data_IF_878048631309
#
_entry.id   IF_878048631309
#
_cell.length_a   1.000
_cell.length_b   1.000
_cell.length_c   1.000
_cell.angle_alpha   90.00
_cell.angle_beta   90.00
_cell.angle_gamma   90.00
#
_symmetry.space_group_name_H-M   'P 1'
#
loop_
_entity.id
_entity.type
_entity.pdbx_description
1 polymer ?
#
# COMPACT_ATOMS: atom_id res chain seq x y z
N UNK A 1 11.64 2.12 -14.57
CA UNK A 1 10.79 2.50 -14.07
C UNK A 1 10.15 0.80 -12.90
N UNK A 2 10.17 0.94 -11.56
CA UNK A 2 9.39 -0.05 -10.50
C UNK A 2 8.45 0.75 -9.88
N UNK A 3 7.71 -0.42 -9.12
CA UNK A 3 6.32 -0.09 -8.07
C UNK A 3 7.13 0.32 -6.78
N UNK A 4 6.86 1.31 -6.27
CA UNK A 4 6.90 1.28 -5.04
C UNK A 4 5.45 1.05 -4.06
N UNK A 5 5.45 0.24 -3.48
CA UNK A 5 4.43 -0.30 -2.88
C UNK A 5 3.97 0.14 -1.16
N UNK A 6 3.07 0.75 -1.12
CA UNK A 6 2.35 1.45 0.33
C UNK A 6 1.56 0.51 1.05
N UNK A 7 0.63 -0.10 0.47
CA UNK A 7 -0.31 -1.30 1.35
C UNK A 7 -0.88 -1.94 0.54
N UNK A 8 -1.61 -3.41 1.25
CA UNK A 8 -2.70 -3.44 0.31
C UNK A 8 -4.01 -3.87 0.91
N UNK A 9 -4.75 -4.20 0.36
CA UNK A 9 -6.63 -4.15 0.54
C UNK A 9 -7.52 -4.88 -0.06
N UNK A 10 -8.66 -5.13 0.43
CA UNK A 10 -9.33 -5.78 -0.30
C UNK A 10 -9.82 -4.86 -1.85
N UNK A 11 -9.97 -5.15 -2.69
CA UNK A 11 -10.45 -5.02 -3.92
C UNK A 11 -11.91 -4.48 -3.99
N UNK A 12 -12.51 -5.01 -3.65
CA UNK A 12 -14.02 -4.77 -3.35
C UNK A 12 -13.86 -3.36 -2.33
N UNK A 13 -13.19 -2.80 -1.94
CA UNK A 13 -13.03 -1.63 -0.99
C UNK A 13 -13.15 -0.57 -1.90
N UNK A 14 -12.85 -0.46 -3.43
CA UNK A 14 -12.72 0.32 -4.48
C UNK A 14 -13.37 0.39 -5.56
N UNK A 15 -14.26 0.88 -5.96
CA UNK A 15 -15.69 0.85 -6.70
C UNK A 15 -14.86 0.99 -7.93
N UNK A 16 -13.85 1.98 -8.07
CA UNK A 16 -13.13 2.21 -9.26
C UNK A 16 -12.17 1.23 -9.85
N UNK A 17 -11.56 -0.05 -9.11
CA UNK A 17 -11.27 -1.74 -9.22
C UNK A 17 -12.49 -2.64 -10.06
N UNK A 18 -14.12 -2.42 -9.88
CA UNK A 18 -15.18 -2.93 -10.18
C UNK A 18 -15.24 -3.83 -11.39
N UNK A 19 -14.51 -3.17 -12.66
CA UNK A 19 -14.84 -3.61 -13.81
C UNK A 19 -13.25 -3.17 -14.40
N UNK A 20 -12.42 -2.67 -14.12
CA UNK A 20 -11.08 -2.54 -14.41
C UNK A 20 -9.79 -3.55 -13.88
N UNK A 21 -9.01 -3.88 -14.98
CA UNK A 21 -7.91 -5.39 -14.81
C UNK A 21 -6.87 -4.20 -14.43
N UNK A 22 -6.63 -3.31 -15.30
CA UNK A 22 -5.64 -2.58 -15.39
C UNK A 22 -5.35 -1.56 -13.80
N UNK A 23 -3.81 -0.80 -13.66
CA UNK A 23 -3.65 -0.31 -12.76
C UNK A 23 -4.39 1.14 -12.67
N UNK A 24 -5.32 1.89 -11.81
CA UNK A 24 -6.52 3.11 -12.29
C UNK A 24 -5.47 4.47 -10.72
N UNK A 25 -5.65 5.50 -11.94
CA UNK A 25 -4.82 6.50 -10.72
C UNK A 25 -5.88 6.97 -9.31
N UNK A 26 -5.44 6.27 -8.14
CA UNK A 26 -6.27 6.68 -7.15
C UNK A 26 -6.63 8.49 -6.88
N UNK A 27 -7.58 8.81 -6.79
CA UNK A 27 -7.89 10.41 -6.86
C UNK A 27 -7.00 10.79 -5.53
N UNK A 28 -6.67 11.70 -5.24
CA UNK A 28 -6.49 12.38 -3.81
C UNK A 28 -5.44 11.96 -2.90
N UNK A 29 -5.23 11.12 -3.41
CA UNK A 29 -3.88 10.70 -2.25
C UNK A 29 -2.53 10.55 -3.37
N UNK A 30 -1.68 11.32 -2.28
CA UNK A 30 0.06 11.61 -3.56
C UNK A 30 1.14 10.74 -2.85
N UNK A 31 1.63 10.42 -3.53
CA UNK A 31 2.89 8.96 -3.05
C UNK A 31 4.01 10.54 -2.95
N UNK A 32 5.10 9.55 -2.50
CA UNK A 32 6.15 10.12 -2.17
C UNK A 32 7.05 10.73 -3.49
N UNK A 33 7.73 11.82 -3.27
CA UNK A 33 7.65 12.78 -3.97
C UNK A 33 6.67 13.26 -4.70
N UNK A 34 5.60 13.46 -4.44
CA UNK A 34 4.03 14.38 -5.30
C UNK A 34 3.48 12.98 -6.37
N UNK A 35 4.06 11.51 -6.64
CA UNK A 35 3.45 10.81 -7.77
C UNK A 35 2.55 10.17 -7.20
N UNK A 36 1.81 9.69 -8.59
CA UNK A 36 0.36 9.49 -8.68
C UNK A 36 0.84 7.78 -7.88
N UNK A 37 -0.53 7.73 -7.13
CA UNK A 37 -0.69 6.67 -6.76
C UNK A 37 -1.94 6.09 -7.35
N UNK A 38 -1.72 4.61 -7.80
CA UNK A 38 -2.20 3.78 -8.49
C UNK A 38 -3.07 2.53 -7.55
N UNK A 39 -4.33 2.30 -7.54
CA UNK A 39 -4.94 0.58 -7.32
C UNK A 39 -4.37 0.15 -8.26
N UNK A 40 -3.61 -1.13 -7.95
CA UNK A 40 -3.29 -2.38 -8.52
C UNK A 40 -3.78 -3.34 -8.27
N UNK A 41 -4.92 -3.91 -9.30
CA UNK A 41 -5.25 -5.24 -8.76
C UNK A 41 -4.68 -6.44 -9.30
N UNK A 42 -4.87 -6.73 -8.50
CA UNK A 42 -4.60 -8.40 -7.85
C UNK A 42 -4.80 -9.09 -7.45
N UNK A 43 -5.96 -10.22 -8.47
CA UNK A 43 -6.88 -10.84 -7.71
C UNK A 43 -8.14 -10.18 -7.25
N UNK A 44 -8.58 -10.54 -6.37
CA UNK A 44 -9.27 -10.31 -4.88
C UNK A 44 -9.11 -9.34 -4.22
N UNK A 45 -7.65 -8.89 -4.62
CA UNK A 45 -6.88 -7.35 -3.70
C UNK A 45 -6.41 -6.40 -4.50
N UNK A 46 -6.39 -5.10 -3.72
CA UNK A 46 -5.71 -4.27 -4.12
C UNK A 46 -4.51 -4.14 -3.90
N UNK A 47 -3.30 -3.51 -4.49
CA UNK A 47 -1.90 -2.89 -3.74
C UNK A 47 -2.12 -1.40 -4.42
N UNK A 48 -1.81 -0.70 -3.57
CA UNK A 48 -1.16 0.53 -3.29
C UNK A 48 -0.01 1.17 -4.04
N UNK A 49 0.11 1.46 -5.25
CA UNK A 49 1.71 1.34 -5.53
C UNK A 49 1.91 2.86 -6.78
N UNK A 50 3.13 3.67 -6.21
CA UNK A 50 3.20 4.58 -7.47
C UNK A 50 4.70 4.08 -8.15
N UNK A 51 4.89 4.84 -9.37
CA UNK A 51 6.28 4.58 -10.44
C UNK A 51 7.17 5.38 -9.45
N UNK A 52 8.38 4.34 -9.46
CA UNK A 52 9.35 5.22 -9.24
C UNK A 52 10.41 4.70 -10.12
N UNK A 53 11.20 6.11 -10.36
CA UNK A 53 12.48 6.17 -11.66
C UNK A 53 13.95 5.47 -10.56
N UNK A 54 14.90 5.43 -11.19
CA UNK A 54 16.01 5.10 -10.58
C UNK A 54 16.38 6.41 -9.84
N UNK A 55 16.22 7.94 -10.63
CA UNK A 55 16.26 8.96 -9.32
C UNK A 55 15.47 9.12 -8.19
N UNK A 56 14.11 8.83 -8.23
CA UNK A 56 13.03 8.88 -7.16
C UNK A 56 13.92 7.63 -5.94
N UNK A 57 14.25 6.07 -6.62
CA UNK A 57 14.76 5.21 -5.27
C UNK A 57 16.20 5.92 -4.99
N UNK A 58 17.30 6.54 -5.54
CA UNK A 58 18.15 7.36 -5.23
C UNK A 58 18.09 8.10 -4.15
N UNK A 59 16.77 9.10 -4.04
CA UNK A 59 16.33 10.17 -3.00
C UNK A 59 15.44 9.59 -1.95
N UNK A 60 15.34 8.21 -1.84
CA UNK A 60 14.40 7.76 -0.34
C UNK A 60 15.56 8.32 0.58
N UNK A 61 14.83 8.60 1.65
CA UNK A 61 15.44 9.23 2.89
C UNK A 61 14.66 8.82 4.13
N UNK A 62 14.67 9.58 5.57
CA UNK A 62 13.94 9.00 6.48
C UNK A 62 12.95 10.15 6.50
N UNK A 63 12.78 11.02 5.43
CA UNK A 63 11.56 12.03 5.92
C UNK A 63 10.31 11.02 4.87
N UNK A 64 11.03 10.47 3.83
CA UNK A 64 10.05 9.38 3.13
C UNK A 64 9.39 8.76 4.08
N UNK A 65 9.94 8.02 5.21
CA UNK A 65 8.78 7.30 6.03
C UNK A 65 8.14 7.81 6.00
N UNK A 66 7.37 9.34 6.56
CA UNK A 66 6.42 9.71 7.22
C UNK A 66 5.61 9.72 6.06
N UNK A 67 6.12 10.48 5.06
CA UNK A 67 5.13 10.47 3.57
C UNK A 67 5.04 8.73 3.16
N UNK A 68 5.49 7.80 3.63
CA UNK A 68 5.02 6.34 3.05
C UNK A 68 3.40 6.29 4.38
N UNK A 69 3.92 6.79 5.47
CA UNK A 69 3.04 6.52 6.70
C UNK A 69 1.71 7.13 6.22
N UNK A 70 2.51 8.40 5.89
CA UNK A 70 0.68 9.54 5.55
C UNK A 70 0.13 8.84 4.06
N UNK A 71 0.37 8.25 3.21
CA UNK A 71 -0.35 7.24 1.97
C UNK A 71 -1.15 6.51 2.74
N UNK A 72 -0.69 5.67 3.65
CA UNK A 72 -0.98 4.62 4.38
C UNK A 72 -2.31 5.09 5.33
N UNK A 73 -2.37 5.77 6.08
CA UNK A 73 -2.63 6.47 7.08
C UNK A 73 -3.85 7.01 6.37
N UNK A 74 -3.69 7.75 5.27
CA UNK A 74 -5.08 8.84 4.44
C UNK A 74 -5.89 7.34 3.45
N UNK A 75 -5.64 6.24 3.50
CA UNK A 75 -5.98 5.11 2.73
C UNK A 75 -6.75 4.27 3.61
N UNK A 76 -6.68 4.00 5.40
CA UNK A 76 -6.97 3.35 5.96
C UNK A 76 -8.30 4.07 6.69
N UNK A 77 -8.32 5.39 6.38
CA UNK A 77 -9.87 6.10 6.60
C UNK A 77 -10.77 5.83 6.11
N UNK A 78 -10.35 4.60 4.74
CA UNK A 78 -11.76 4.67 3.54
C UNK A 78 -11.72 2.98 3.65
N UNK A 79 -11.09 2.20 4.38
CA UNK A 79 -10.70 0.52 4.37
C UNK A 79 -9.80 0.21 5.24
N UNK A 80 -9.84 -1.31 5.69
CA UNK A 80 -9.04 -2.14 6.55
C UNK A 80 -7.74 -2.28 4.73
N UNK A 81 -6.72 -2.17 6.00
CA UNK A 81 -5.81 -2.55 4.77
C UNK A 81 -4.18 -3.02 5.42
N UNK A 82 -3.35 -3.96 4.64
CA UNK A 82 -1.72 -4.22 5.07
C UNK A 82 -0.83 -3.33 4.48
N UNK A 83 -0.39 -2.41 6.20
CA UNK A 83 0.73 -1.62 5.22
C UNK A 83 1.98 -3.20 4.72
N UNK A 84 2.22 -2.49 3.71
CA UNK A 84 3.75 -3.08 3.28
C UNK A 84 4.96 -2.09 3.81
N UNK A 85 6.05 -2.90 4.75
CA UNK A 85 7.44 -2.17 4.90
C UNK A 85 7.94 -1.34 4.23
N UNK A 86 8.06 -0.12 4.83
CA UNK A 86 9.11 0.81 4.30
C UNK A 86 10.03 0.43 2.81
N UNK A 87 10.36 1.14 1.99
CA UNK A 87 10.91 0.82 0.82
C UNK A 87 10.55 -0.63 0.15
N UNK A 88 9.26 -1.12 0.28
CA UNK A 88 9.35 -2.22 -0.51
C UNK A 88 8.74 -1.95 -2.03
N UNK A 89 9.73 -2.61 -2.81
CA UNK A 89 9.45 -2.22 -4.25
C UNK A 89 9.43 -3.43 -5.28
N UNK A 90 8.52 -3.07 -6.22
CA UNK A 90 8.65 -4.50 -7.67
C UNK A 90 9.36 -4.09 -8.58
N UNK A 91 10.36 -4.94 -9.41
CA UNK A 91 10.80 -4.80 -10.72
C UNK A 91 9.83 -3.95 -12.18
N UNK A 92 8.59 -4.92 -11.84
CA UNK A 92 7.12 -5.06 -12.67
C UNK A 92 6.14 -5.43 -12.50
N UNK A 93 5.68 -5.39 -13.73
CA UNK A 93 4.14 -6.01 -13.37
C UNK A 93 4.05 -7.21 -12.96
N UNK A 94 4.86 -8.29 -13.27
CA UNK A 94 4.70 -9.71 -13.03
C UNK A 94 5.37 -9.98 -11.62
N UNK A 95 5.94 -9.40 -11.07
CA UNK A 95 6.61 -9.56 -10.07
C UNK A 95 5.76 -8.99 -8.66
N UNK A 96 5.33 -8.00 -9.27
CA UNK A 96 3.92 -7.76 -7.85
C UNK A 96 2.86 -8.53 -8.05
N UNK A 97 2.46 -9.11 -9.26
CA UNK A 97 2.09 -10.25 -9.38
C UNK A 97 2.20 -11.38 -8.60
N UNK A 98 2.87 -11.68 -8.86
CA UNK A 98 3.72 -12.95 -8.43
C UNK A 98 3.57 -12.82 -6.81
N UNK A 99 4.47 -12.03 -6.65
CA UNK A 99 4.35 -11.66 -4.44
C UNK A 99 3.04 -11.92 -4.22
N UNK A 100 2.24 -10.80 -4.76
CA UNK A 100 0.73 -11.09 -4.44
C UNK A 100 -0.08 -12.44 -4.10
N UNK A 101 0.29 -12.98 -5.43
CA UNK A 101 -0.43 -14.48 -5.17
C UNK A 101 0.10 -15.55 -4.73
N UNK A 102 1.49 -15.33 -4.36
CA UNK A 102 2.37 -16.37 -3.41
C UNK A 102 1.56 -16.30 -2.04
N UNK A 103 1.30 -15.24 -1.90
CA UNK A 103 1.11 -14.64 -0.51
C UNK A 103 -0.63 -14.30 -0.06
N UNK A 104 -1.17 -14.95 -1.23
CA UNK A 104 -2.26 -14.23 -1.51
C UNK A 104 -3.41 -14.73 -0.31
N UNK A 105 -3.45 -15.94 0.36
CA UNK A 105 -4.12 -16.43 1.29
C UNK A 105 -3.96 -16.03 2.88
N UNK A 106 -2.71 -15.90 2.90
CA UNK A 106 -2.26 -14.94 4.02
C UNK A 106 -2.72 -13.27 4.23
N UNK A 107 -2.50 -13.06 3.08
CA UNK A 107 -3.28 -11.47 3.43
C UNK A 107 -4.90 -11.30 3.41
N UNK A 108 -5.66 -12.16 2.74
CA UNK A 108 -6.96 -12.65 2.48
C UNK A 108 -7.46 -12.84 4.56
N UNK A 109 -6.85 -13.50 4.89
CA UNK A 109 -6.53 -13.80 6.22
C UNK A 109 -6.67 -12.69 7.44
N UNK A 110 -5.59 -11.66 6.74
CA UNK A 110 -5.30 -11.07 7.95
C UNK A 110 -5.63 -9.27 7.55
N UNK A 111 -6.43 -9.52 6.18
CA UNK A 111 -7.32 -8.30 6.40
C UNK A 111 -8.69 -8.58 6.86
N UNK A 112 -9.67 -10.06 6.94
CA UNK A 112 -10.51 -10.51 7.20
C UNK A 112 -10.58 -10.41 8.96
N UNK A 113 -9.24 -10.90 9.47
CA UNK A 113 -9.18 -10.50 10.83
C UNK A 113 -9.09 -9.41 11.17
N UNK A 114 -8.66 -7.93 10.58
CA UNK A 114 -8.61 -6.79 11.01
C UNK A 114 -9.48 -5.99 10.71
N UNK A 115 -10.60 -7.14 10.07
CA UNK A 115 -11.60 -5.91 9.41
C UNK A 115 -12.69 -4.94 10.60
N UNK A 116 -12.75 -4.11 10.60
CA UNK A 116 -13.34 -3.22 11.29
C UNK A 116 -13.15 -3.01 12.92
N UNK A 117 -11.49 -3.16 13.23
CA UNK A 117 -10.55 -2.91 14.19
C UNK A 117 -9.46 -1.75 13.71
N UNK A 118 -9.02 -1.20 14.19
CA UNK A 118 -7.61 -0.39 15.00
C UNK A 118 -6.77 -0.81 15.91
N UNK A 119 -4.97 -0.58 14.91
CA UNK A 119 -4.24 -0.26 15.93
C UNK A 119 -3.63 0.73 16.91
N UNK A 120 -3.57 0.64 17.91
CA UNK A 120 -2.56 1.36 18.95
C UNK A 120 -1.92 0.68 19.66
N UNK A 121 -1.01 1.58 19.79
CA UNK A 121 0.12 1.73 20.78
C UNK A 121 0.22 2.53 22.28
N UNK A 122 0.43 1.80 22.67
CA UNK A 122 0.49 2.76 24.23
C UNK A 122 1.98 2.49 24.90
N UNK A 123 2.29 3.27 24.97
CA UNK A 123 4.08 3.60 25.97
C UNK A 123 3.89 4.28 26.95
N UNK A 124 3.93 3.70 28.34
CA UNK A 124 4.06 3.53 29.66
C UNK A 124 5.40 4.43 29.92
N UNK A 125 6.07 5.71 30.34
CA UNK A 125 6.98 6.12 31.41
C UNK A 125 6.34 5.89 32.75
N UNK A 126 7.56 5.43 33.32
CA UNK A 126 7.19 5.16 34.72
C UNK A 126 8.92 5.81 35.65
N UNK A 127 9.01 6.79 36.41
CA UNK A 127 9.86 7.28 37.31
C UNK A 127 10.78 6.02 38.20
N UNK A 128 11.80 6.38 37.75
CA UNK A 128 12.82 4.99 38.88
C UNK A 128 11.90 5.45 40.36
#
# INVERSE_FOLDING_TARGET
MSWYAYCIAERQAFPELSRHRRPMPLENVKGLFGNQVFLFPASDLAVLVSEHSEEDAARIDQQCQKDHARVIADCFKQTTLLPFRFNTTFTDDDALRRSIRSNHRHFGANLERFQGKAEMHLKVLVDD
#
